data_IF_650294435259
#
_entry.id   IF_650294435259
#
_cell.length_a   1.000
_cell.length_b   1.000
_cell.length_c   1.000
_cell.angle_alpha   90.00
_cell.angle_beta   90.00
_cell.angle_gamma   90.00
#
_symmetry.space_group_name_H-M   'P 1'
#
loop_
_entity.id
_entity.type
_entity.pdbx_description
1 polymer ?
#
# COMPACT_ATOMS: atom_id res chain seq x y z
N UNK A 1 1.97 21.50 -9.03
CA UNK A 1 0.61 20.88 -9.50
C UNK A 1 1.21 20.76 -11.01
N UNK A 2 1.73 22.08 -11.65
CA UNK A 2 2.33 22.39 -13.33
C UNK A 2 2.99 21.38 -13.28
N UNK A 3 3.82 20.76 -13.15
CA UNK A 3 4.47 19.64 -13.26
C UNK A 3 4.00 18.41 -13.24
N UNK A 4 3.35 18.38 -12.22
CA UNK A 4 2.17 17.02 -12.01
C UNK A 4 0.91 16.64 -13.45
N UNK A 5 0.53 18.15 -13.70
CA UNK A 5 -0.24 18.41 -15.27
C UNK A 5 0.35 17.99 -16.94
N UNK A 6 1.79 18.38 -16.80
CA UNK A 6 2.58 18.25 -17.65
C UNK A 6 2.87 16.78 -17.58
N UNK A 7 3.14 15.89 -16.30
CA UNK A 7 3.49 15.06 -16.52
C UNK A 7 1.87 13.75 -16.81
N UNK A 8 0.87 14.00 -16.16
CA UNK A 8 -0.03 13.80 -16.63
C UNK A 8 -0.67 13.65 -18.60
N UNK A 9 -0.20 14.69 -18.40
CA UNK A 9 -0.45 15.00 -19.96
C UNK A 9 0.39 14.53 -21.20
N UNK A 10 1.89 13.85 -20.94
CA UNK A 10 2.84 13.83 -21.39
C UNK A 10 2.81 12.43 -21.62
N UNK A 11 2.34 11.58 -20.46
CA UNK A 11 2.23 10.51 -20.32
C UNK A 11 0.55 9.64 -20.52
N UNK A 12 -0.65 10.53 -20.88
CA UNK A 12 -1.78 10.37 -21.22
C UNK A 12 -1.60 8.94 -22.77
N UNK A 13 -0.62 8.53 -23.21
CA UNK A 13 -0.68 7.82 -24.15
C UNK A 13 -0.30 6.37 -23.53
N UNK A 14 0.23 6.40 -21.96
CA UNK A 14 1.02 5.15 -21.59
C UNK A 14 0.14 4.55 -21.05
N UNK A 15 -1.39 4.68 -20.34
CA UNK A 15 -2.16 3.73 -19.89
C UNK A 15 -1.65 3.70 -18.50
N UNK A 16 -1.51 4.49 -18.01
CA UNK A 16 -0.65 4.34 -16.19
C UNK A 16 -1.94 3.86 -15.61
N UNK A 17 -1.69 3.32 -14.72
CA UNK A 17 -2.10 2.71 -13.74
C UNK A 17 -2.65 3.20 -12.43
N UNK A 18 -1.55 3.44 -11.94
CA UNK A 18 -1.29 4.52 -10.83
C UNK A 18 -0.41 5.55 -10.68
N UNK A 19 -0.60 6.68 -10.10
CA UNK A 19 0.68 7.82 -9.80
C UNK A 19 0.40 7.93 -8.34
N UNK A 20 1.63 7.43 -7.55
CA UNK A 20 1.92 7.27 -6.31
C UNK A 20 2.65 8.76 -6.08
N UNK A 21 2.03 9.42 -4.67
CA UNK A 21 2.79 10.45 -3.96
C UNK A 21 2.88 11.19 -4.63
N UNK A 22 1.91 11.74 -6.02
CA UNK A 22 2.65 12.79 -6.20
C UNK A 22 2.70 14.17 -6.17
N UNK A 23 2.25 14.80 -5.13
CA UNK A 23 2.85 16.00 -4.37
C UNK A 23 3.15 15.51 -2.82
N UNK A 24 3.65 16.50 -2.64
CA UNK A 24 4.88 16.67 -0.72
C UNK A 24 3.25 16.31 -0.36
N UNK A 25 3.17 15.98 0.84
CA UNK A 25 2.51 15.85 2.14
C UNK A 25 2.24 17.28 2.55
N UNK A 26 1.02 17.57 2.84
CA UNK A 26 0.45 19.05 2.90
C UNK A 26 -0.54 19.80 1.75
N UNK A 27 0.19 19.28 0.54
CA UNK A 27 -0.28 19.86 -0.70
C UNK A 27 -1.40 18.88 -0.88
N UNK A 28 -2.02 17.84 -0.14
CA UNK A 28 -3.32 16.86 -0.71
C UNK A 28 -4.56 18.13 -1.32
N UNK A 29 -4.62 19.15 -0.75
CA UNK A 29 -5.77 19.39 -1.22
C UNK A 29 -6.22 20.38 -2.72
N UNK A 30 -4.61 20.23 -2.92
CA UNK A 30 -4.22 21.02 -4.66
C UNK A 30 -4.70 19.68 -5.40
N UNK A 31 -4.70 18.35 -4.99
CA UNK A 31 -4.89 17.54 -5.55
C UNK A 31 -6.86 17.06 -5.68
N UNK A 32 -7.06 18.52 -4.87
CA UNK A 32 -8.78 18.05 -5.25
C UNK A 32 -9.34 19.42 -7.08
N UNK A 33 -8.15 19.61 -7.50
CA UNK A 33 -8.56 20.49 -8.62
C UNK A 33 -8.35 19.48 -9.83
N UNK A 34 -8.08 18.40 -9.99
CA UNK A 34 -8.15 17.34 -10.63
C UNK A 34 -9.14 16.84 -10.90
N UNK A 35 -9.32 16.16 -12.16
CA UNK A 35 -10.62 15.43 -12.63
C UNK A 35 -10.61 13.95 -11.64
N UNK A 36 -11.92 13.17 -11.12
CA UNK A 36 -11.84 12.29 -10.51
C UNK A 36 -11.13 11.26 -11.11
N UNK A 37 -11.47 10.74 -12.76
CA UNK A 37 -10.96 9.71 -12.99
C UNK A 37 -9.22 9.90 -12.71
N UNK A 38 -8.42 10.98 -12.33
CA UNK A 38 -7.27 10.89 -12.91
C UNK A 38 -7.17 10.71 -10.62
N UNK A 39 -7.69 11.47 -9.95
CA UNK A 39 -7.73 11.20 -8.48
C UNK A 39 -7.69 9.83 -7.97
N UNK A 40 -8.66 8.79 -8.78
CA UNK A 40 -8.95 7.37 -8.50
C UNK A 40 -7.61 6.65 -9.12
N UNK A 41 -6.46 7.34 -9.69
CA UNK A 41 -5.52 6.37 -9.68
C UNK A 41 -4.23 7.43 -9.29
N UNK A 42 -4.63 8.37 -8.06
CA UNK A 42 -3.93 8.70 -7.01
C UNK A 42 -3.41 7.48 -5.84
N UNK A 43 -2.39 7.49 -5.17
CA UNK A 43 -1.83 6.89 -4.24
C UNK A 43 -1.64 7.45 -3.05
N UNK A 44 -2.02 7.68 -2.08
CA UNK A 44 -1.32 8.05 -0.75
C UNK A 44 -0.65 7.01 0.17
N UNK A 45 1.12 7.57 -0.15
CA UNK A 45 1.94 6.86 0.69
C UNK A 45 2.97 7.98 1.99
N UNK A 46 3.62 9.06 1.62
CA UNK A 46 3.94 9.52 2.88
C UNK A 46 2.76 10.57 3.30
N UNK A 47 1.69 10.50 2.41
CA UNK A 47 0.42 11.17 3.06
C UNK A 47 -0.29 10.13 4.07
N UNK A 48 -0.10 8.99 4.42
CA UNK A 48 -0.85 7.83 4.78
C UNK A 48 0.22 7.38 5.71
N UNK A 49 0.53 7.96 7.17
CA UNK A 49 1.30 7.69 8.11
C UNK A 49 0.64 6.55 9.08
N UNK A 50 -0.98 6.76 9.17
CA UNK A 50 -1.57 6.17 9.83
C UNK A 50 -3.09 6.26 9.74
N UNK A 51 -3.75 6.10 11.21
CA UNK A 51 -5.30 5.97 11.04
C UNK A 51 -5.80 7.33 10.96
N UNK A 52 -5.34 8.08 12.04
CA UNK A 52 -5.77 10.04 11.92
C UNK A 52 -5.58 10.49 10.34
N UNK A 53 -4.62 10.48 9.97
CA UNK A 53 -4.45 10.50 8.35
C UNK A 53 -5.36 9.85 7.63
N UNK A 54 -5.11 9.24 8.08
CA UNK A 54 -6.57 8.47 7.01
C UNK A 54 -8.01 9.10 6.95
N UNK A 55 -8.48 8.94 8.65
CA UNK A 55 -9.49 9.44 8.85
C UNK A 55 -9.86 11.48 7.73
N UNK A 56 -8.04 11.98 7.47
CA UNK A 56 -8.99 13.48 7.17
C UNK A 56 -8.56 12.87 5.40
N UNK A 57 -8.05 12.16 4.73
CA UNK A 57 -7.70 11.56 3.66
C UNK A 57 -8.98 10.76 3.12
N UNK A 58 -9.94 10.28 3.75
CA UNK A 58 -11.12 10.08 3.55
C UNK A 58 -12.25 11.02 3.44
N UNK A 59 -12.15 12.59 3.83
CA UNK A 59 -13.22 13.22 3.35
C UNK A 59 -13.46 13.96 1.76
N UNK A 60 -14.75 13.46 1.80
CA UNK A 60 -15.32 14.19 0.32
C UNK A 60 -14.57 15.65 0.25
N UNK A 61 -14.73 16.10 -0.97
CA UNK A 61 -13.97 15.02 -2.23
C UNK A 61 -12.70 14.68 -1.67
N UNK A 62 -12.37 13.30 -2.02
CA UNK A 62 -11.04 12.48 -1.81
C UNK A 62 -9.96 12.84 -2.78
N UNK A 63 -8.90 13.28 -2.29
CA UNK A 63 -7.54 13.39 -3.26
C UNK A 63 -6.99 12.20 -3.59
N UNK A 64 -7.09 11.00 -2.79
CA UNK A 64 -6.73 9.55 -3.52
C UNK A 64 -7.46 8.85 -3.69
N UNK A 65 -6.95 7.71 -4.74
CA UNK A 65 -8.63 7.14 -4.62
C UNK A 65 -7.84 5.25 -4.41
N UNK A 66 -6.38 5.25 -3.91
CA UNK A 66 -6.03 4.11 -3.17
C UNK A 66 -4.88 4.58 -2.17
N UNK A 67 -4.70 4.11 -1.19
CA UNK A 67 -4.06 3.56 -0.23
C UNK A 67 -2.86 2.68 0.42
N UNK A 68 -1.56 2.99 -0.16
CA UNK A 68 -1.08 2.41 0.40
C UNK A 68 -0.41 2.16 1.64
N UNK A 69 -0.58 0.94 2.11
CA UNK A 69 -0.79 0.97 3.62
C UNK A 69 0.79 0.02 3.71
N UNK A 70 1.67 0.41 4.36
CA UNK A 70 2.81 -0.02 5.34
C UNK A 70 2.47 -0.46 6.89
N UNK A 71 2.95 -1.94 6.78
CA UNK A 71 2.81 -2.12 8.40
C UNK A 71 3.36 -1.20 9.80
N UNK A 72 4.57 -0.99 9.06
CA UNK A 72 5.66 0.00 9.85
C UNK A 72 4.93 1.42 9.97
N UNK A 73 4.47 2.29 8.92
CA UNK A 73 3.89 3.44 9.01
C UNK A 73 2.88 3.11 9.71
N UNK A 74 1.95 2.49 9.86
CA UNK A 74 0.64 2.31 10.21
C UNK A 74 0.53 1.96 11.69
N UNK A 75 1.70 1.04 12.51
CA UNK A 75 1.57 0.99 13.42
C UNK A 75 1.13 -0.88 13.66
N UNK A 76 0.98 -1.74 12.84
CA UNK A 76 1.21 -3.21 12.51
C UNK A 76 -0.34 -3.20 12.61
N UNK A 77 -0.55 -4.59 12.64
CA UNK A 77 -1.84 -5.45 11.72
C UNK A 77 -2.74 -4.88 11.90
N UNK A 78 -3.13 -4.12 13.48
CA UNK A 78 -4.62 -3.95 13.95
C UNK A 78 -4.76 -2.55 13.80
N UNK A 79 -4.00 -1.88 13.93
CA UNK A 79 -4.14 -0.45 12.83
C UNK A 79 -4.08 -0.15 11.41
N UNK A 80 -3.32 -1.06 10.70
CA UNK A 80 -3.63 -1.18 9.02
C UNK A 80 -4.85 -1.84 8.76
N UNK A 81 -5.16 -2.90 9.72
CA UNK A 81 -7.24 -3.73 9.46
C UNK A 81 -7.77 -2.44 9.58
N UNK A 82 -7.97 -1.40 10.87
CA UNK A 82 -8.81 -0.23 10.30
C UNK A 82 -8.95 0.91 9.55
N UNK A 83 -7.53 1.09 8.78
CA UNK A 83 -7.31 1.70 7.80
C UNK A 83 -7.63 1.61 6.87
N UNK A 84 -7.74 -0.26 6.14
CA UNK A 84 -7.99 -0.81 5.54
C UNK A 84 -10.21 -0.78 5.66
N UNK A 85 -10.35 -0.94 6.82
CA UNK A 85 -11.97 -1.01 6.90
C UNK A 85 -12.04 0.21 6.33
N UNK A 86 -12.02 1.58 6.94
CA UNK A 86 -12.04 3.03 6.53
C UNK A 86 -12.08 2.89 4.70
N UNK A 87 -11.25 2.80 4.17
CA UNK A 87 -10.51 2.75 2.89
C UNK A 87 -12.13 2.08 2.55
N UNK A 88 -12.33 1.10 2.53
CA UNK A 88 -13.47 0.03 2.30
C UNK A 88 -14.95 0.70 1.83
N UNK A 89 -15.07 1.19 3.53
CA UNK A 89 -16.18 1.99 3.70
C UNK A 89 -16.69 3.49 2.93
N UNK A 90 -15.38 4.08 2.52
CA UNK A 90 -15.14 5.35 1.91
C UNK A 90 -14.60 5.18 0.17
N UNK A 91 -14.92 3.80 -0.38
CA UNK A 91 -14.81 3.15 -1.72
C UNK A 91 -13.26 3.51 -2.43
N UNK A 92 -11.86 3.09 -1.28
CA UNK A 92 -10.79 3.70 -1.65
C UNK A 92 -10.18 1.98 -1.85
N UNK A 93 -9.44 2.02 -2.89
CA UNK A 93 -8.67 0.81 -2.82
C UNK A 93 -7.42 0.77 -2.26
N UNK A 94 -6.63 -0.72 -1.81
CA UNK A 94 -5.75 -0.76 -1.50
C UNK A 94 -4.74 -1.54 -2.20
N UNK A 95 -3.63 -0.58 -1.83
CA UNK A 95 -2.47 -0.96 -2.02
C UNK A 95 -1.83 -1.07 -0.80
N UNK A 96 -0.77 -2.57 -0.94
CA UNK A 96 -0.47 -2.91 0.42
C UNK A 96 1.61 -2.99 -0.15
N UNK A 97 2.40 -2.11 0.48
CA UNK A 97 4.01 -1.91 0.37
C UNK A 97 4.62 -2.57 1.87
N UNK A 98 5.61 -1.90 1.46
CA UNK A 98 6.70 -2.34 2.08
C UNK A 98 7.28 -1.13 2.47
N UNK A 99 8.33 -1.26 3.54
CA UNK A 99 10.01 -0.88 3.25
C UNK A 99 10.85 -1.96 3.32
N UNK A 100 11.94 -1.71 3.35
CA UNK A 100 12.93 -2.67 3.17
C UNK A 100 12.67 -3.44 4.91
N UNK A 101 11.99 -4.37 4.84
CA UNK A 101 11.27 -5.56 5.79
C UNK A 101 11.74 -6.58 6.25
N UNK A 102 11.80 -7.21 7.47
CA UNK A 102 11.78 -8.18 8.03
C UNK A 102 10.81 -9.45 7.20
N UNK A 103 11.45 -10.57 7.13
CA UNK A 103 10.14 -11.58 6.66
C UNK A 103 9.02 -11.43 7.45
N UNK A 104 8.91 -11.52 8.90
CA UNK A 104 8.03 -11.64 9.82
C UNK A 104 6.99 -10.59 9.09
N UNK A 105 7.56 -9.40 9.04
CA UNK A 105 6.85 -7.81 8.66
C UNK A 105 6.01 -8.31 7.14
N UNK A 106 6.85 -8.64 6.72
CA UNK A 106 6.18 -8.80 4.82
C UNK A 106 5.10 -10.10 4.95
N UNK A 107 5.41 -10.85 5.54
CA UNK A 107 4.26 -12.10 5.62
C UNK A 107 2.97 -11.54 6.22
N UNK A 108 3.72 -10.75 7.32
CA UNK A 108 2.18 -10.39 7.89
C UNK A 108 1.57 -9.44 7.40
N UNK A 109 1.66 -8.65 6.49
CA UNK A 109 1.13 -7.59 5.36
C UNK A 109 0.83 -8.11 4.23
N UNK A 110 1.42 -9.72 3.98
CA UNK A 110 0.37 -10.24 2.90
C UNK A 110 -0.80 -10.96 3.72
N UNK A 111 -0.63 -11.52 4.53
CA UNK A 111 -2.33 -12.21 5.48
C UNK A 111 -3.08 -11.16 5.34
N UNK A 112 -2.98 -9.74 5.90
CA UNK A 112 -4.05 -9.17 5.94
C UNK A 112 -4.31 -8.34 4.98
N UNK A 113 -3.46 -8.42 3.84
CA UNK A 113 -3.94 -7.78 2.52
C UNK A 113 -4.93 -9.04 2.20
N UNK A 114 -4.72 -10.46 1.97
CA UNK A 114 -5.35 -11.63 1.84
C UNK A 114 -7.07 -11.29 2.63
N UNK A 115 -6.88 -10.75 3.65
CA UNK A 115 -8.22 -10.40 4.38
C UNK A 115 -9.04 -9.28 3.99
N UNK A 116 -8.51 -8.34 3.51
CA UNK A 116 -9.44 -7.39 3.20
C UNK A 116 -9.23 -7.31 1.44
N UNK A 117 -10.85 -7.28 0.97
CA UNK A 117 -11.45 -7.43 -0.09
C UNK A 117 -11.34 -6.27 -0.93
N UNK A 118 -11.31 -5.08 -0.32
CA UNK A 118 -10.44 -3.80 -1.23
C UNK A 118 -9.11 -4.00 -1.42
N UNK A 119 -8.40 -4.76 -1.16
CA UNK A 119 -7.28 -5.21 -2.00
C UNK A 119 -6.86 -5.25 -3.20
N UNK A 120 -6.26 -4.14 -4.07
CA UNK A 120 -6.07 -4.65 -5.54
C UNK A 120 -4.66 -4.57 -5.71
N UNK A 121 -3.57 -4.01 -4.76
CA UNK A 121 -2.21 -3.77 -5.69
C UNK A 121 -1.12 -4.77 -4.40
N UNK A 122 -0.33 -5.24 -4.41
CA UNK A 122 0.61 -5.56 -3.42
C UNK A 122 2.04 -5.14 -4.13
N UNK A 123 2.92 -4.91 -3.49
CA UNK A 123 4.30 -4.53 -3.38
C UNK A 123 4.88 -4.09 -1.99
N UNK A 124 5.23 -6.06 -1.97
CA UNK A 124 6.15 -6.89 -0.61
C UNK A 124 7.17 -7.72 -0.77
N UNK A 125 8.13 -6.71 -1.46
CA UNK A 125 9.74 -7.30 -2.02
C UNK A 125 10.54 -7.20 -0.63
N UNK A 126 10.03 -5.91 0.14
CA UNK A 126 11.05 -5.68 1.03
C UNK A 126 11.98 -6.56 2.36
N UNK A 127 11.94 -8.11 1.87
CA UNK A 127 12.29 -9.02 2.53
C UNK A 127 13.32 -9.95 1.51
N UNK A 128 13.28 -9.49 0.45
CA UNK A 128 13.97 -10.13 -0.76
C UNK A 128 15.34 -10.07 -0.79
N UNK A 129 15.88 -8.37 -0.63
CA UNK A 129 16.83 -7.86 -0.84
C UNK A 129 17.45 -8.10 0.49
N UNK A 130 17.57 -8.63 1.62
CA UNK A 130 17.43 -8.84 2.83
C UNK A 130 18.51 -9.67 3.03
N UNK A 131 20.12 -9.59 2.95
CA UNK A 131 21.39 -10.65 2.88
C UNK A 131 21.36 -11.09 4.60
N UNK A 132 20.80 -10.98 5.32
CA UNK A 132 20.75 -11.74 6.57
C UNK A 132 19.47 -11.75 7.03
N UNK A 133 18.83 -12.36 6.13
CA UNK A 133 17.28 -12.73 6.66
C UNK A 133 17.06 -14.35 7.52
N UNK A 134 17.30 -13.90 8.80
CA UNK A 134 16.91 -14.65 9.91
C UNK A 134 16.00 -15.37 9.90
N UNK A 135 14.85 -15.71 9.25
CA UNK A 135 13.41 -16.30 9.17
C UNK A 135 13.65 -17.06 7.43
N UNK A 136 12.92 -17.96 7.57
CA UNK A 136 12.13 -18.58 6.74
C UNK A 136 10.84 -18.94 6.39
N UNK A 137 10.28 -19.52 5.04
CA UNK A 137 8.51 -20.26 5.00
C UNK A 137 7.83 -18.84 4.88
N UNK A 138 6.48 -18.58 5.49
CA UNK A 138 5.45 -17.44 4.94
C UNK A 138 4.85 -17.08 3.98
N UNK A 139 5.72 -17.50 2.68
CA UNK A 139 5.09 -17.37 1.26
C UNK A 139 6.38 -17.67 0.11
N UNK A 140 5.49 -18.21 -0.57
CA UNK A 140 5.68 -18.51 -2.74
C UNK A 140 5.34 -17.57 -2.92
N UNK A 141 6.30 -17.62 -3.98
CA UNK A 141 6.35 -16.85 -5.15
C UNK A 141 6.19 -17.25 -6.48
N UNK A 142 4.56 -17.87 -7.30
CA UNK A 142 4.69 -18.10 -8.68
C UNK A 142 4.28 -17.26 -10.01
N UNK A 143 4.85 -17.54 -10.56
CA UNK A 143 4.54 -16.55 -11.91
C UNK A 143 3.97 -15.11 -11.57
N UNK A 144 5.22 -14.58 -10.55
CA UNK A 144 4.94 -13.22 -10.23
C UNK A 144 3.63 -13.13 -9.09
N UNK A 145 3.24 -13.85 -8.72
CA UNK A 145 1.52 -14.20 -7.65
C UNK A 145 2.52 -14.81 -6.54
N UNK A 146 1.97 -14.02 -5.83
CA UNK A 146 2.63 -14.56 -3.81
C UNK A 146 1.60 -15.26 -3.19
N UNK A 147 1.81 -16.74 -2.76
CA UNK A 147 0.99 -17.38 -2.32
C UNK A 147 1.73 -18.00 -0.87
N UNK A 148 0.37 -17.27 0.09
CA UNK A 148 0.85 -17.68 1.78
C UNK A 148 0.83 -19.18 1.82
N UNK A 149 1.96 -19.34 2.53
CA UNK A 149 2.39 -20.84 3.03
C UNK A 149 1.35 -21.84 4.25
N UNK A 150 1.23 -22.86 3.95
CA UNK A 150 0.57 -23.38 5.07
C UNK A 150 1.30 -23.74 6.13
N UNK A 151 0.74 -23.16 7.25
CA UNK A 151 1.18 -23.71 8.66
C UNK A 151 0.64 -22.65 10.23
N UNK A 152 0.90 -23.08 10.80
CA UNK A 152 0.24 -21.79 12.25
C UNK A 152 0.84 -20.87 11.90
N UNK A 153 0.60 -19.77 12.59
CA UNK A 153 0.48 -18.40 12.82
C UNK A 153 0.57 -17.58 11.33
N UNK A 154 1.94 -17.35 11.06
CA UNK A 154 2.31 -16.58 10.03
C UNK A 154 3.31 -17.94 8.65
N UNK A 155 3.45 -18.92 9.72
CA UNK A 155 3.92 -20.13 8.92
C UNK A 155 5.14 -19.72 8.42
N UNK A 156 6.00 -18.92 9.53
CA UNK A 156 7.35 -18.35 9.39
C UNK A 156 8.18 -19.46 10.32
N UNK A 157 9.59 -19.80 9.93
CA UNK A 157 10.26 -20.41 10.71
C UNK A 157 11.70 -19.77 11.36
N UNK A 158 12.17 -19.52 12.45
CA UNK A 158 13.44 -19.04 12.24
C UNK A 158 14.81 -19.87 11.68
N UNK A 159 15.76 -19.90 11.22
CA UNK A 159 16.83 -20.38 10.48
C UNK A 159 17.51 -20.67 11.82
N UNK A 160 18.09 -22.47 11.16
CA UNK A 160 19.07 -22.61 12.66
C UNK A 160 20.15 -21.80 11.76
N UNK A 161 21.25 -21.47 12.45
CA UNK A 161 22.56 -21.05 11.93
C UNK A 161 23.53 -22.66 11.99
#
# INVERSE_FOLDING_TARGET
LTDLNKFIDSTSHCALELIEQPLPVGDEHVLLTLPDTIRKKLVADESLTGYSSAEQLVKMPQPFGVFNIKLMKAGGIKAAKKIADLAKENNIQLFWGCNDESLISIVAALHIAYACSNTKYLDLDGSIEILENNFTGGFTIKNGLMYLADGYGLGVSKREK
#
